data_IF_863601076146
#
_entry.id   IF_863601076146
#
_cell.length_a   1.000
_cell.length_b   1.000
_cell.length_c   1.000
_cell.angle_alpha   90.00
_cell.angle_beta   90.00
_cell.angle_gamma   90.00
#
_symmetry.space_group_name_H-M   'P 1'
#
loop_
_entity.id
_entity.type
_entity.pdbx_description
1 polymer ?
#
# COMPACT_ATOMS: atom_id res chain seq x y z
N UNK A 1 -16.29 -19.82 -14.74
CA UNK A 1 -15.84 -18.47 -14.88
C UNK A 1 -15.70 -18.04 -13.59
N UNK A 2 -15.31 -18.89 -12.25
CA UNK A 2 -14.67 -18.50 -11.32
C UNK A 2 -13.88 -18.03 -10.93
N UNK A 3 -12.20 -18.14 -11.11
CA UNK A 3 -11.73 -17.54 -10.82
C UNK A 3 -11.09 -15.77 -11.31
N UNK A 4 -11.59 -15.54 -12.04
CA UNK A 4 -11.82 -14.43 -12.38
C UNK A 4 -12.22 -13.04 -11.81
N UNK A 5 -13.67 -13.54 -10.58
CA UNK A 5 -14.19 -13.27 -9.92
C UNK A 5 -13.38 -13.18 -8.50
N UNK A 6 -13.11 -14.29 -8.37
CA UNK A 6 -11.74 -14.28 -6.77
C UNK A 6 -10.66 -13.67 -6.97
N UNK A 7 -9.70 -13.49 -8.22
CA UNK A 7 -9.17 -12.61 -8.31
C UNK A 7 -9.49 -11.07 -8.19
N UNK A 8 -10.52 -10.72 -8.51
CA UNK A 8 -11.39 -8.82 -8.51
C UNK A 8 -11.69 -8.91 -7.08
N UNK A 9 -12.39 -10.10 -6.62
CA UNK A 9 -12.52 -9.67 -4.45
C UNK A 9 -11.39 -9.57 -3.85
N UNK A 10 -10.46 -10.12 -4.38
CA UNK A 10 -8.98 -10.46 -3.71
C UNK A 10 -8.45 -8.74 -3.94
N UNK A 11 -8.11 -8.37 -4.85
CA UNK A 11 -7.92 -7.11 -4.99
C UNK A 11 -8.86 -6.22 -4.28
N UNK A 12 -10.26 -5.94 -4.63
CA UNK A 12 -10.50 -5.13 -4.27
C UNK A 12 -10.60 -4.98 -2.25
N UNK A 13 -10.73 -6.29 -1.87
CA UNK A 13 -10.04 -6.31 -0.38
C UNK A 13 -8.52 -5.95 0.14
N UNK A 14 -7.62 -5.98 -0.81
CA UNK A 14 -6.44 -5.09 -0.18
C UNK A 14 -6.51 -3.79 -1.10
N UNK A 15 -7.38 -3.40 -1.36
CA UNK A 15 -7.07 -1.94 -2.34
C UNK A 15 -8.00 -1.13 -0.71
N UNK A 16 -9.27 -1.90 -0.27
CA UNK A 16 -9.88 -1.46 0.77
C UNK A 16 -8.99 -1.37 2.08
N UNK A 17 -7.87 -2.11 2.09
CA UNK A 17 -6.44 -1.80 3.37
C UNK A 17 -5.53 -0.61 3.42
N UNK A 18 -6.17 0.28 2.45
CA UNK A 18 -5.14 1.33 2.41
C UNK A 18 -6.09 2.28 1.99
N UNK A 19 -5.56 3.60 3.39
CA UNK A 19 -6.22 5.17 3.29
C UNK A 19 -5.24 5.85 2.62
N UNK A 20 -5.55 7.48 2.17
CA UNK A 20 -4.71 8.20 2.34
C UNK A 20 -5.73 9.71 2.78
N UNK A 21 -4.19 9.80 4.32
CA UNK A 21 -4.80 11.05 4.68
C UNK A 21 -4.24 12.57 4.18
N UNK A 22 -5.18 13.00 3.23
CA UNK A 22 -4.55 14.42 2.75
C UNK A 22 -3.89 15.28 3.83
N UNK A 23 -4.35 15.50 4.78
CA UNK A 23 -3.80 16.83 5.39
C UNK A 23 -2.56 16.38 6.34
N UNK A 24 -1.98 14.84 6.89
CA UNK A 24 -1.27 14.27 7.50
C UNK A 24 -0.22 14.34 6.07
N UNK A 25 -0.47 14.76 4.78
CA UNK A 25 0.29 14.16 3.42
C UNK A 25 0.93 12.65 3.86
N UNK A 26 -0.26 11.62 4.14
CA UNK A 26 0.46 10.06 4.43
C UNK A 26 -0.40 8.80 3.71
N UNK A 27 -0.23 7.68 3.45
CA UNK A 27 -0.86 6.70 3.30
C UNK A 27 -1.29 5.68 4.74
N UNK A 28 -1.78 5.72 5.16
CA UNK A 28 -2.40 3.97 5.94
C UNK A 28 -2.30 2.78 5.30
N UNK A 29 -1.03 2.05 5.48
CA UNK A 29 -1.41 0.43 5.64
C UNK A 29 -1.62 -0.69 6.38
N UNK A 30 -2.75 -1.09 6.42
CA UNK A 30 -2.88 -2.02 7.17
C UNK A 30 -2.58 -3.36 7.25
N UNK A 31 -1.49 -3.19 8.42
CA UNK A 31 -0.75 -4.69 8.43
C UNK A 31 -1.03 -6.19 9.16
N UNK A 32 -0.53 -6.93 9.74
CA UNK A 32 -0.71 -7.71 10.63
C UNK A 32 -1.83 -7.56 11.45
N UNK A 33 -2.87 -7.81 11.81
CA UNK A 33 -4.39 -7.68 12.38
C UNK A 33 -4.73 -6.42 13.04
N UNK A 34 -4.44 -6.16 11.45
CA UNK A 34 -5.03 -4.67 11.15
C UNK A 34 -4.37 -3.48 11.47
N UNK A 35 -2.98 -3.55 12.27
CA UNK A 35 -2.34 -2.42 12.86
C UNK A 35 -1.85 -1.73 11.60
N UNK A 36 -2.35 -0.34 11.71
CA UNK A 36 -1.55 0.70 10.42
C UNK A 36 -0.67 0.90 10.72
N UNK A 37 0.00 1.18 9.34
CA UNK A 37 1.70 1.62 9.24
C UNK A 37 1.48 3.13 8.04
N UNK A 38 1.64 3.84 8.97
CA UNK A 38 1.67 5.01 8.18
C UNK A 38 3.47 5.56 7.22
N UNK A 39 2.93 5.57 5.88
CA UNK A 39 4.01 5.80 5.19
C UNK A 39 3.38 7.43 4.77
N UNK A 40 4.10 8.51 4.93
CA UNK A 40 4.47 9.76 4.64
C UNK A 40 4.39 10.05 3.22
N UNK A 41 4.22 10.68 2.00
CA UNK A 41 4.53 11.28 0.87
C UNK A 41 6.29 11.07 0.36
N UNK A 42 6.68 12.15 1.54
CA UNK A 42 7.95 12.45 1.35
C UNK A 42 8.71 10.68 0.98
N UNK A 43 8.11 9.70 1.82
CA UNK A 43 9.12 8.70 1.89
C UNK A 43 8.79 7.70 0.61
N UNK A 44 8.14 8.25 -0.45
CA UNK A 44 8.16 7.93 -1.55
C UNK A 44 8.88 8.60 -3.01
N UNK A 45 9.42 9.50 -2.54
CA UNK A 45 9.56 10.26 -3.36
C UNK A 45 11.17 10.09 -4.42
N UNK A 46 11.86 8.83 -3.72
CA UNK A 46 13.32 8.52 -4.35
C UNK A 46 13.43 7.04 -4.10
N UNK A 47 13.93 6.41 -4.59
CA UNK A 47 13.96 5.08 -4.79
C UNK A 47 15.27 4.36 -3.66
N UNK A 48 15.44 4.80 -2.75
CA UNK A 48 16.18 4.70 -1.71
C UNK A 48 14.90 5.13 -0.27
N UNK A 49 14.06 5.83 -0.56
CA UNK A 49 13.09 5.60 0.32
C UNK A 49 11.78 4.60 -0.14
N UNK A 50 11.89 4.77 -1.23
CA UNK A 50 10.65 3.50 -1.39
C UNK A 50 11.19 2.42 -1.51
N UNK A 51 12.27 1.99 -1.30
CA UNK A 51 12.81 0.58 -0.95
C UNK A 51 12.76 0.47 0.56
N UNK A 52 13.34 1.59 1.44
CA UNK A 52 12.82 1.55 2.78
C UNK A 52 11.73 1.40 3.01
N UNK A 53 10.42 2.18 2.52
CA UNK A 53 9.21 1.72 3.06
C UNK A 53 9.12 0.73 2.68
N UNK A 54 9.25 -0.42 1.54
CA UNK A 54 9.05 -1.24 1.14
C UNK A 54 9.15 -2.81 2.45
N UNK A 55 10.66 -2.12 2.68
CA UNK A 55 11.28 -3.19 3.84
C UNK A 55 10.32 -2.78 5.15
N UNK A 56 9.73 -1.91 5.30
CA UNK A 56 8.92 -1.90 6.95
C UNK A 56 7.57 -2.07 6.42
N UNK A 57 6.83 -2.19 5.32
CA UNK A 57 5.33 -2.37 4.78
C UNK A 57 5.86 -4.24 5.04
N UNK A 58 6.99 -5.03 4.74
CA UNK A 58 7.37 -6.71 4.98
C UNK A 58 8.08 -6.49 6.18
N UNK A 59 8.33 -5.58 7.22
CA UNK A 59 8.59 -6.03 8.58
C UNK A 59 7.02 -5.92 9.56
N UNK A 60 6.44 -5.41 8.73
CA UNK A 60 4.91 -5.02 9.36
C UNK A 60 4.52 -6.52 8.94
N UNK A 61 4.87 -7.22 8.46
CA UNK A 61 3.79 -8.32 7.50
C UNK A 61 2.30 -7.73 7.10
N UNK A 62 2.77 -7.35 6.22
CA UNK A 62 1.83 -6.35 5.33
C UNK A 62 1.69 -7.18 3.78
N UNK A 63 0.52 -7.87 4.36
CA UNK A 63 0.08 -8.97 2.86
C UNK A 63 0.57 -8.55 0.84
N UNK A 64 1.42 -9.24 0.47
CA UNK A 64 1.92 -8.94 -0.47
C UNK A 64 0.85 -8.21 -1.72
N UNK A 65 -0.26 -8.82 -1.86
CA UNK A 65 -1.25 -8.29 -2.49
C UNK A 65 -1.39 -6.90 -1.92
N UNK A 66 -1.54 -6.13 -0.43
CA UNK A 66 -1.68 -4.99 -0.24
C UNK A 66 -0.79 -3.91 -0.93
N UNK A 67 0.57 -4.88 -0.32
CA UNK A 67 1.77 -3.63 -0.99
C UNK A 67 1.86 -3.77 -2.76
N UNK A 68 1.15 -4.40 -3.62
CA UNK A 68 1.14 -4.22 -4.73
C UNK A 68 0.19 -3.13 -4.75
N UNK A 69 -1.30 -3.22 -4.48
CA UNK A 69 -2.13 -2.64 -4.36
C UNK A 69 -1.62 -0.77 -3.96
N UNK A 70 -0.99 -1.23 -3.05
CA UNK A 70 -0.46 0.15 -2.70
C UNK A 70 0.78 0.88 -3.11
N UNK A 71 1.69 0.38 -3.87
CA UNK A 71 2.60 0.75 -5.10
C UNK A 71 1.75 1.31 -5.98
N UNK A 72 0.46 0.56 -6.58
CA UNK A 72 -0.07 0.73 -8.04
C UNK A 72 -0.89 2.07 -8.12
N UNK A 73 -1.64 2.28 -6.55
CA UNK A 73 -2.51 3.50 -6.23
C UNK A 73 -1.05 4.98 -5.89
N UNK A 74 0.19 4.49 -5.50
CA UNK A 74 0.67 5.25 -5.18
C UNK A 74 1.24 6.14 -6.72
N UNK A 75 1.76 5.32 -7.79
CA UNK A 75 1.87 5.35 -9.28
C UNK A 75 0.53 6.46 -9.22
N UNK A 76 -0.55 6.16 -9.65
CA UNK A 76 -2.07 6.28 -9.80
C UNK A 76 -1.90 7.77 -9.17
N UNK A 77 -1.09 8.00 -7.94
CA UNK A 77 -1.43 9.22 -7.64
C UNK A 77 -0.07 10.56 -7.69
N UNK A 78 0.77 9.75 -8.73
CA UNK A 78 1.73 10.36 -9.28
C UNK A 78 2.84 10.81 -8.18
N UNK A 79 3.36 9.65 -6.87
CA UNK A 79 3.44 9.63 -5.59
C UNK A 79 4.93 8.68 -5.29
N UNK A 80 4.65 8.30 -6.66
CA UNK A 80 5.97 6.83 -6.87
C UNK A 80 6.28 7.32 -8.18
N UNK A 81 7.64 7.57 -8.22
CA UNK A 81 8.59 8.21 -9.08
C UNK A 81 10.20 7.27 -9.68
#
# INVERSE_FOLDING_TARGET
MDNINEIMRNYDADRARITSNEEEREYCVLGYQDVPVSVPYSELADATRQRNTLERLLRKNVPEGTILAFIERAKTDNRWG
#
